data_IF_778127561792
#
_entry.id   IF_778127561792
#
_cell.length_a   1.000
_cell.length_b   1.000
_cell.length_c   1.000
_cell.angle_alpha   90.00
_cell.angle_beta   90.00
_cell.angle_gamma   90.00
#
_symmetry.space_group_name_H-M   'P 1'
#
loop_
_entity.id
_entity.type
_entity.pdbx_description
1 polymer ?
#
# COMPACT_ATOMS: atom_id res chain seq x y z
N UNK A 1 27.72 -18.55 14.80
CA UNK A 1 27.96 -18.41 13.33
C UNK A 1 27.50 -16.87 12.99
N UNK A 2 27.94 -15.66 13.48
CA UNK A 2 28.09 -14.53 13.40
C UNK A 2 28.12 -14.40 11.59
N UNK A 3 26.34 -13.67 11.43
CA UNK A 3 25.90 -13.06 10.13
C UNK A 3 26.80 -11.80 10.55
N UNK A 4 27.66 -10.93 9.23
CA UNK A 4 27.70 -9.71 9.45
C UNK A 4 26.35 -9.27 8.72
N UNK A 5 26.09 -8.26 9.33
CA UNK A 5 25.19 -6.81 8.31
C UNK A 5 25.63 -6.40 7.38
N UNK A 6 25.50 -7.14 6.05
CA UNK A 6 26.09 -6.07 5.38
C UNK A 6 25.65 -4.88 5.31
N UNK A 7 26.28 -3.71 5.70
CA UNK A 7 25.93 -2.13 5.42
C UNK A 7 25.40 -1.76 4.48
N UNK A 8 24.12 -1.71 4.16
CA UNK A 8 23.67 -0.38 3.53
C UNK A 8 24.21 0.91 3.25
N UNK A 9 24.62 0.65 1.84
CA UNK A 9 24.87 1.78 1.34
C UNK A 9 24.53 2.19 0.04
N UNK A 10 23.05 2.35 0.32
CA UNK A 10 22.26 3.20 -0.31
C UNK A 10 21.91 4.18 -0.44
N UNK A 11 22.42 5.32 -1.37
CA UNK A 11 22.48 7.19 -0.88
C UNK A 11 21.32 7.34 -0.74
N UNK A 12 19.61 7.20 -1.62
CA UNK A 12 18.92 7.29 -1.63
C UNK A 12 17.84 6.68 -0.43
N UNK A 13 18.39 5.89 0.25
CA UNK A 13 17.83 5.48 1.76
C UNK A 13 16.33 4.61 1.17
N UNK A 14 16.34 3.58 -0.51
CA UNK A 14 15.50 2.41 -1.05
C UNK A 14 16.63 1.35 -1.60
N UNK A 15 16.19 0.61 -0.75
CA UNK A 15 16.63 -1.07 -0.99
C UNK A 15 16.34 -1.57 -2.49
N UNK A 16 16.85 -1.91 -3.59
CA UNK A 16 16.60 -1.99 -4.91
C UNK A 16 16.04 -3.64 -5.01
N UNK A 17 16.82 -4.42 -4.06
CA UNK A 17 16.43 -6.26 -3.85
C UNK A 17 16.06 -6.53 -3.01
N UNK A 18 15.02 -7.53 -3.30
CA UNK A 18 14.25 -7.73 -2.07
C UNK A 18 15.03 -8.82 -0.99
N UNK A 19 14.44 -8.51 0.26
CA UNK A 19 15.18 -9.52 1.17
C UNK A 19 13.91 -10.65 2.05
N UNK A 20 14.70 -11.74 2.63
CA UNK A 20 13.69 -12.40 2.88
C UNK A 20 14.10 -12.79 4.43
N UNK A 21 12.89 -13.01 5.11
CA UNK A 21 13.03 -13.61 6.52
C UNK A 21 12.06 -14.63 6.72
N UNK A 22 13.11 -15.54 7.32
CA UNK A 22 12.04 -16.67 7.94
C UNK A 22 12.17 -17.01 9.03
N UNK A 23 10.89 -17.01 9.61
CA UNK A 23 10.38 -16.68 11.07
C UNK A 23 10.13 -18.11 11.27
N UNK A 24 10.13 -19.17 12.11
CA UNK A 24 9.60 -20.39 12.61
C UNK A 24 8.96 -20.08 13.90
N UNK A 25 7.92 -20.45 14.26
CA UNK A 25 6.70 -21.04 15.20
C UNK A 25 5.93 -21.54 15.47
N UNK A 26 5.92 -22.37 16.40
CA UNK A 26 4.55 -22.98 17.27
C UNK A 26 3.60 -22.72 17.41
N UNK A 27 3.51 -20.95 17.45
CA UNK A 27 2.34 -20.37 17.75
C UNK A 27 1.02 -20.02 16.47
N UNK A 28 1.82 -20.17 15.17
CA UNK A 28 1.31 -19.50 14.15
C UNK A 28 1.15 -20.28 13.14
N UNK A 29 -0.12 -20.21 12.47
CA UNK A 29 -0.12 -21.06 11.14
C UNK A 29 1.04 -20.49 10.17
N UNK A 30 1.38 -21.75 8.80
CA UNK A 30 2.35 -21.04 7.84
C UNK A 30 1.60 -20.01 7.12
N UNK A 31 2.65 -18.69 6.84
CA UNK A 31 1.72 -17.83 5.37
C UNK A 31 2.95 -16.82 5.19
N UNK A 32 2.75 -16.39 4.33
CA UNK A 32 4.38 -14.83 3.80
C UNK A 32 3.29 -13.76 3.91
N UNK A 33 4.45 -13.03 4.26
CA UNK A 33 4.15 -11.39 4.17
C UNK A 33 5.19 -10.77 3.15
N UNK A 34 4.70 -9.83 2.04
CA UNK A 34 5.55 -9.05 1.40
C UNK A 34 5.00 -7.93 1.54
N UNK A 35 6.03 -7.38 2.19
CA UNK A 35 6.10 -5.54 2.28
C UNK A 35 6.86 -4.89 1.29
N UNK A 36 6.05 -4.06 0.35
CA UNK A 36 6.38 -3.18 -0.67
C UNK A 36 6.55 -1.87 -0.10
N UNK A 37 7.16 -1.10 -1.01
CA UNK A 37 7.89 0.28 -0.45
C UNK A 37 6.70 1.04 -1.19
N UNK A 38 5.98 2.18 0.30
CA UNK A 38 5.10 3.02 -0.29
C UNK A 38 5.37 4.36 -1.42
N UNK A 39 4.48 4.33 -2.12
CA UNK A 39 4.70 5.67 -3.29
C UNK A 39 4.12 6.99 -2.19
N UNK A 40 5.84 7.69 -3.13
CA UNK A 40 5.76 8.88 -2.09
C UNK A 40 4.92 10.07 -3.03
N UNK A 41 4.53 10.78 -2.26
CA UNK A 41 3.88 11.82 -3.39
C UNK A 41 4.37 12.93 -4.24
N UNK A 42 5.37 12.98 -4.34
CA UNK A 42 6.48 13.85 -4.97
C UNK A 42 7.16 13.37 -6.02
N UNK A 43 6.85 14.21 -7.24
CA UNK A 43 7.03 14.58 -8.28
C UNK A 43 8.31 14.56 -8.59
N UNK A 44 9.10 14.72 -7.29
CA UNK A 44 11.12 14.91 -7.96
C UNK A 44 11.41 13.24 -7.89
N UNK A 45 10.64 12.18 -7.61
CA UNK A 45 11.37 10.75 -7.62
C UNK A 45 10.61 9.80 -8.29
N UNK A 46 10.41 10.52 -10.01
CA UNK A 46 10.38 9.79 -10.88
C UNK A 46 10.72 8.46 -10.91
N UNK A 47 12.11 7.97 -10.60
CA UNK A 47 12.80 6.76 -10.61
C UNK A 47 12.73 5.72 -9.78
N UNK A 48 11.99 6.14 -8.87
CA UNK A 48 11.50 5.35 -7.44
C UNK A 48 10.00 5.10 -7.70
N UNK A 49 9.17 6.04 -7.97
CA UNK A 49 7.93 5.80 -8.72
C UNK A 49 7.55 4.45 -9.22
N UNK A 50 8.52 4.87 -10.49
CA UNK A 50 8.66 3.38 -11.57
C UNK A 50 8.90 2.09 -10.75
N UNK A 51 10.45 2.50 -9.89
CA UNK A 51 10.62 1.31 -9.26
C UNK A 51 9.27 0.36 -8.82
N UNK A 52 8.60 1.58 -7.53
CA UNK A 52 7.24 0.78 -6.43
C UNK A 52 6.38 0.38 -8.13
N UNK A 53 5.97 0.89 -8.81
CA UNK A 53 5.30 0.50 -9.36
C UNK A 53 5.33 -0.66 -10.28
N UNK A 54 6.72 -0.63 -10.80
CA UNK A 54 7.16 -2.17 -11.20
C UNK A 54 7.13 -3.56 -10.40
N UNK A 55 7.82 -3.66 -8.99
CA UNK A 55 7.51 -4.61 -8.18
C UNK A 55 6.15 -4.56 -7.79
N UNK A 56 5.06 -3.71 -7.27
CA UNK A 56 3.91 -3.87 -7.08
C UNK A 56 3.03 -4.67 -8.26
N UNK A 57 3.16 -4.02 -10.07
CA UNK A 57 3.05 -4.70 -10.94
C UNK A 57 3.42 -6.39 -10.87
N UNK A 58 4.42 -7.00 -10.29
CA UNK A 58 4.66 -8.39 -10.44
C UNK A 58 3.75 -9.03 -9.42
N UNK A 59 3.40 -8.77 -8.68
CA UNK A 59 2.89 -9.42 -7.41
C UNK A 59 1.33 -9.37 -7.44
N UNK A 60 1.02 -8.35 -7.86
CA UNK A 60 -0.72 -7.88 -8.50
C UNK A 60 -0.82 -8.94 -9.75
N UNK A 61 -0.02 -9.91 -10.09
CA UNK A 61 -0.57 -10.73 -11.04
C UNK A 61 -0.43 -12.39 -10.75
N UNK A 62 -0.29 -12.48 -9.15
CA UNK A 62 -0.31 -13.55 -8.83
C UNK A 62 -1.58 -13.66 -7.68
N UNK A 63 -2.48 -14.56 -8.48
CA UNK A 63 -3.95 -14.57 -7.32
C UNK A 63 -4.35 -15.15 -6.42
N UNK A 64 -2.96 -15.47 -5.70
CA UNK A 64 -2.77 -16.15 -4.28
C UNK A 64 -2.73 -15.20 -3.11
N UNK A 65 -2.31 -13.90 -3.76
CA UNK A 65 -2.12 -12.84 -2.69
C UNK A 65 -3.69 -12.35 -2.54
N UNK A 66 -3.04 -11.83 -0.99
CA UNK A 66 -4.61 -10.97 -0.27
C UNK A 66 -3.82 -9.75 -1.03
N UNK A 67 -4.34 -8.23 -1.10
CA UNK A 67 -4.01 -6.96 -0.61
C UNK A 67 -4.42 -6.36 0.37
N UNK A 68 -3.31 -6.04 1.37
CA UNK A 68 -3.82 -5.12 2.60
C UNK A 68 -3.04 -3.81 1.93
N UNK A 69 -4.04 -2.51 1.57
CA UNK A 69 -3.71 -0.96 1.06
C UNK A 69 -4.09 -0.46 2.14
N UNK A 70 -2.67 -0.34 2.71
CA UNK A 70 -2.63 0.82 3.91
C UNK A 70 -2.68 2.35 3.42
N UNK A 71 -3.26 3.20 3.60
CA UNK A 71 -3.07 5.03 3.50
C UNK A 71 -3.52 5.75 4.50
N UNK A 72 -2.73 7.07 4.49
CA UNK A 72 -3.60 8.25 5.59
C UNK A 72 -5.00 8.29 4.84
N UNK A 73 -5.74 8.50 6.16
CA UNK A 73 -7.38 8.86 5.74
C UNK A 73 -7.19 10.16 5.16
N UNK A 74 -6.65 10.86 5.86
CA UNK A 74 -6.46 13.01 5.15
C UNK A 74 -6.09 12.93 3.74
N UNK A 75 -5.59 11.95 2.70
CA UNK A 75 -5.47 11.77 1.50
C UNK A 75 -6.96 11.12 0.77
N UNK A 76 -7.44 12.80 0.50
CA UNK A 76 -8.81 12.89 -0.77
C UNK A 76 -8.50 13.35 -1.82
N UNK A 77 -9.40 12.81 -2.37
CA UNK A 77 -9.64 13.63 -4.12
C UNK A 77 -7.93 13.88 -4.50
N UNK A 78 -7.56 15.03 -4.80
CA UNK A 78 -6.11 15.55 -5.71
C UNK A 78 -4.84 14.87 -4.95
N UNK A 79 -4.96 14.83 -3.32
CA UNK A 79 -3.82 14.88 -3.08
C UNK A 79 -3.80 13.28 -2.57
N UNK A 80 -4.73 12.69 -3.05
CA UNK A 80 -4.65 10.89 -3.26
C UNK A 80 -4.12 10.48 -3.88
N UNK A 81 -3.48 11.24 -5.36
CA UNK A 81 -2.79 10.96 -6.53
C UNK A 81 -1.96 9.56 -6.47
N UNK A 82 -1.07 9.22 -5.58
CA UNK A 82 -0.25 7.50 -5.11
C UNK A 82 -1.54 6.81 -4.93
N UNK A 83 -2.16 6.63 -3.86
CA UNK A 83 -2.99 6.17 -3.24
C UNK A 83 -3.59 5.49 -4.56
N UNK A 84 -4.77 6.95 -5.39
CA UNK A 84 -5.50 6.09 -6.39
C UNK A 84 -4.60 5.31 -7.50
N UNK A 85 -3.33 5.86 -7.74
CA UNK A 85 -2.68 5.19 -8.46
C UNK A 85 -2.57 3.90 -8.27
N UNK A 86 -1.91 3.37 -7.08
CA UNK A 86 -1.47 1.96 -6.72
C UNK A 86 -2.95 1.34 -6.87
N UNK A 87 -4.07 2.12 -5.96
CA UNK A 87 -5.42 1.30 -6.34
C UNK A 87 -5.59 0.82 -7.54
N UNK A 88 -5.29 1.71 -8.90
CA UNK A 88 -5.82 1.57 -9.80
C UNK A 88 -4.79 0.09 -10.39
N UNK A 89 -3.65 -0.12 -9.96
CA UNK A 89 -2.66 -0.98 -10.23
C UNK A 89 -3.33 -2.29 -10.25
N UNK A 90 -4.24 -2.51 -8.96
CA UNK A 90 -4.76 -3.61 -8.05
C UNK A 90 -5.95 -3.76 -8.56
N UNK A 91 -6.89 -2.72 -8.99
CA UNK A 91 -8.06 -3.17 -9.23
C UNK A 91 -8.79 -2.90 -10.64
N UNK A 92 -7.76 -2.18 -11.63
CA UNK A 92 -8.35 -1.91 -13.40
C UNK A 92 -7.55 -2.76 -13.96
N UNK A 93 -8.28 -3.97 -14.59
CA UNK A 93 -7.61 -4.98 -15.59
C UNK A 93 -7.79 -3.95 -16.73
N UNK A 94 -6.38 -2.58 -17.10
CA UNK A 94 -5.78 -2.52 -18.47
C UNK A 94 -5.68 -3.87 -18.72
N UNK A 95 -5.48 -3.12 -19.91
CA UNK A 95 -5.11 -4.25 -21.57
C UNK A 95 -3.77 -4.23 -20.85
N UNK A 96 -2.88 -5.30 -21.13
CA UNK A 96 -1.30 -5.65 -21.08
C UNK A 96 -0.75 -4.48 -21.76
N UNK A 97 0.21 -4.18 -20.61
CA UNK A 97 1.34 -2.68 -21.08
C UNK A 97 2.45 -3.76 -21.11
N UNK A 98 2.57 -3.63 -22.52
CA UNK A 98 3.80 -4.91 -23.21
C UNK A 98 4.35 -5.71 -22.49
N UNK A 99 4.90 -7.21 -23.54
CA UNK A 99 5.69 -8.33 -22.80
C UNK A 99 4.50 -9.21 -22.16
N UNK A 100 5.13 -10.44 -22.44
CA UNK A 100 4.85 -11.99 -22.01
C UNK A 100 4.06 -12.09 -20.64
N UNK A 101 3.92 -11.14 -20.09
CA UNK A 101 3.04 -10.99 -18.52
C UNK A 101 2.19 -11.41 -18.63
N UNK A 102 1.39 -12.62 -17.45
CA UNK A 102 0.28 -12.92 -17.32
C UNK A 102 -0.83 -11.20 -17.07
N UNK A 103 -1.86 -11.63 -17.41
CA UNK A 103 -2.97 -9.86 -17.34
C UNK A 103 -3.01 -9.86 -15.44
N UNK A 104 -3.05 -8.70 -15.32
CA UNK A 104 -3.55 -8.61 -13.54
C UNK A 104 -4.91 -9.07 -13.06
N UNK A 105 -5.01 -9.34 -11.87
CA UNK A 105 -6.16 -9.68 -11.25
C UNK A 105 -6.84 -8.80 -10.52
N UNK A 106 -7.84 -8.63 -10.74
CA UNK A 106 -8.56 -7.57 -10.01
C UNK A 106 -8.96 -7.87 -8.74
N UNK A 107 -8.09 -7.10 -7.64
CA UNK A 107 -8.07 -7.15 -6.52
C UNK A 107 -9.09 -6.70 -5.65
N UNK A 108 -10.39 -6.51 -6.46
CA UNK A 108 -11.60 -5.57 -6.09
C UNK A 108 -12.24 -6.01 -4.72
N UNK A 109 -12.45 -7.17 -5.09
CA UNK A 109 -13.01 -7.87 -4.11
C UNK A 109 -11.83 -9.12 -2.97
N UNK A 110 -10.55 -8.73 -3.52
CA UNK A 110 -9.67 -9.62 -2.38
C UNK A 110 -8.74 -8.27 -1.96
N UNK A 111 -8.77 -6.98 -1.54
CA UNK A 111 -8.33 -6.14 -1.46
C UNK A 111 -8.56 -5.51 -0.20
N UNK A 112 -7.65 -5.59 1.06
CA UNK A 112 -8.31 -4.54 2.42
C UNK A 112 -8.05 -3.13 2.79
N UNK A 113 -8.60 -2.14 2.55
CA UNK A 113 -8.05 -0.39 2.68
C UNK A 113 -7.94 -0.59 4.49
N UNK A 114 -7.08 -0.02 4.53
CA UNK A 114 -6.59 0.50 6.01
C UNK A 114 -6.44 2.01 5.95
N UNK A 115 -6.97 2.73 6.92
CA UNK A 115 -7.26 4.23 6.74
C UNK A 115 -6.54 4.48 8.24
N UNK A 116 -5.08 4.72 8.32
CA UNK A 116 -4.44 5.36 9.07
C UNK A 116 -4.51 6.65 9.40
N UNK A 117 -4.02 7.55 10.87
CA UNK A 117 -4.23 9.03 11.02
C UNK A 117 -5.25 9.42 11.08
N UNK A 118 -6.34 8.61 11.25
CA UNK A 118 -7.91 8.98 11.00
C UNK A 118 -7.78 10.12 12.85
N UNK A 119 -7.13 9.72 14.03
CA UNK A 119 -7.29 11.05 14.41
C UNK A 119 -6.77 12.06 14.57
N UNK A 120 -5.89 12.90 13.01
CA UNK A 120 -5.42 14.18 12.31
C UNK A 120 -6.21 14.46 11.67
N UNK A 121 -7.01 13.19 10.42
CA UNK A 121 -8.48 13.50 10.04
C UNK A 121 -9.81 13.89 10.98
N UNK A 122 -9.74 13.06 11.75
CA UNK A 122 -11.05 14.06 13.12
C UNK A 122 -10.61 15.42 13.17
N UNK A 123 -9.20 15.44 13.33
CA UNK A 123 -9.15 16.93 14.31
C UNK A 123 -9.37 17.90 13.52
N UNK A 124 -8.87 17.65 11.75
CA UNK A 124 -8.66 18.64 10.66
C UNK A 124 -10.58 19.35 10.63
N UNK A 125 -11.46 18.02 10.90
CA UNK A 125 -12.88 18.03 10.15
C UNK A 125 -13.30 18.09 11.46
N UNK A 126 -13.34 19.27 12.45
CA UNK A 126 -13.96 19.52 14.17
C UNK A 126 -15.44 19.43 13.89
N UNK A 127 -15.94 19.72 12.58
CA UNK A 127 -18.02 19.39 12.62
C UNK A 127 -17.91 17.99 11.95
N UNK A 128 -18.53 17.19 13.07
CA UNK A 128 -18.79 16.01 12.56
C UNK A 128 -19.82 15.45 11.38
N UNK A 129 -20.19 16.53 10.41
CA UNK A 129 -21.04 16.52 9.22
C UNK A 129 -19.68 16.36 7.94
N UNK A 130 -18.77 17.00 8.05
CA UNK A 130 -17.63 17.00 6.93
C UNK A 130 -17.05 15.93 7.50
N UNK A 131 -16.41 15.29 8.60
CA UNK A 131 -15.84 14.19 8.93
C UNK A 131 -16.75 12.86 8.30
N UNK A 132 -18.26 13.03 8.37
CA UNK A 132 -18.94 11.60 8.06
C UNK A 132 -18.97 11.79 6.31
N UNK A 133 -18.88 13.42 5.99
CA UNK A 133 -18.87 13.33 4.20
C UNK A 133 -18.00 12.45 3.65
N UNK A 134 -16.73 13.27 4.23
CA UNK A 134 -15.06 12.03 4.28
C UNK A 134 -15.40 10.90 4.15
N UNK A 135 -15.78 10.58 5.09
CA UNK A 135 -16.00 8.86 5.35
C UNK A 135 -16.68 8.26 4.62
N UNK A 136 -17.61 8.56 3.79
CA UNK A 136 -18.54 8.36 3.06
C UNK A 136 -18.04 7.92 1.07
N UNK A 137 -17.24 9.24 1.18
CA UNK A 137 -16.45 9.28 0.03
C UNK A 137 -15.70 8.25 0.00
N UNK A 138 -14.00 7.78 1.09
CA UNK A 138 -13.67 7.12 1.09
C UNK A 138 -14.00 5.86 1.38
N UNK A 139 -15.08 5.24 1.58
CA UNK A 139 -15.90 3.80 2.19
C UNK A 139 -16.25 4.13 0.22
N UNK A 140 -16.95 4.31 -0.38
CA UNK A 140 -17.92 4.39 -2.03
C UNK A 140 -15.98 4.05 -2.92
N UNK A 141 -14.67 4.64 -2.62
CA UNK A 141 -14.00 4.48 -3.45
C UNK A 141 -12.97 3.36 -3.28
N UNK A 142 -12.88 2.79 -2.12
CA UNK A 142 -12.25 1.85 -1.59
C UNK A 142 -12.83 0.64 -0.92
N UNK A 143 -14.12 0.56 -0.79
CA UNK A 143 -14.65 -0.82 -0.63
C UNK A 143 -13.80 -1.75 -0.66
N UNK A 144 -13.47 -2.70 0.52
CA UNK A 144 -14.01 -2.85 1.93
C UNK A 144 -13.22 -1.64 2.85
N UNK A 145 -13.23 -0.94 3.35
CA UNK A 145 -12.59 0.16 4.20
C UNK A 145 -12.62 -0.44 6.20
N UNK A 146 -11.51 -0.12 5.93
CA UNK A 146 -11.49 0.04 7.81
C UNK A 146 -10.57 1.28 8.74
N UNK A 147 -10.94 2.00 9.56
CA UNK A 147 -10.19 3.14 9.78
C UNK A 147 -10.00 3.22 11.60
N UNK A 148 -8.54 3.43 11.42
CA UNK A 148 -7.77 2.96 12.66
C UNK A 148 -7.11 4.08 12.99
N UNK A 149 -7.42 4.30 14.03
CA UNK A 149 -6.50 5.42 14.39
C UNK A 149 -5.05 4.54 15.62
N UNK A 150 -4.26 4.23 15.11
CA UNK A 150 -3.08 4.37 15.96
C UNK A 150 -2.82 4.96 16.69
N UNK A 151 -3.13 4.91 18.00
CA UNK A 151 -2.52 5.73 18.93
C UNK A 151 -1.41 5.13 19.28
N UNK A 152 0.15 5.55 19.07
CA UNK A 152 1.49 5.35 19.25
C UNK A 152 1.44 5.98 20.56
N UNK A 153 1.60 5.53 21.23
CA UNK A 153 1.99 6.01 22.81
C UNK A 153 3.37 5.24 23.07
N UNK A 154 3.93 5.85 22.50
CA UNK A 154 5.81 5.71 22.54
C UNK A 154 5.93 6.33 24.01
#
# INVERSE_FOLDING_TARGET
MERIASECRENDGFRREPYEIDISSNQWTDFEILDVPGLVSDEEDSQHRQMIETQTEFYVRDPQFMIVHVKPADLIGENATSTVHLCALFTEVSAPCGTNYLLRHNYKDYTITIQTKFDKFMNDNKNGRSANAGIEELIQKYEPTYFVSMIFDG
#
